data_IF_907019206830
#
_entry.id   IF_907019206830
#
_cell.length_a   1.000
_cell.length_b   1.000
_cell.length_c   1.000
_cell.angle_alpha   90.00
_cell.angle_beta   90.00
_cell.angle_gamma   90.00
#
_symmetry.space_group_name_H-M   'P 1'
#
loop_
_entity.id
_entity.type
_entity.pdbx_description
1 polymer ?
#
# COMPACT_ATOMS: atom_id res chain seq x y z
N UNK A 1 -4.69 -16.02 -6.48
CA UNK A 1 -5.61 -14.94 -6.71
C UNK A 1 -6.68 -15.28 -6.33
N UNK A 2 -7.23 -14.17 -5.73
CA UNK A 2 -8.77 -14.23 -5.83
C UNK A 2 -9.55 -12.40 -6.30
N UNK A 3 -10.24 -13.05 -7.37
CA UNK A 3 -11.16 -11.24 -7.68
C UNK A 3 -12.51 -10.99 -6.56
N UNK A 4 -12.04 -9.76 -5.80
CA UNK A 4 -13.11 -9.16 -5.10
C UNK A 4 -14.12 -8.76 -5.98
N UNK A 5 -15.89 -9.24 -5.77
CA UNK A 5 -16.22 -9.02 -6.36
C UNK A 5 -17.41 -7.30 -5.64
N UNK A 6 -17.17 -6.09 -6.62
CA UNK A 6 -17.89 -4.73 -5.71
C UNK A 6 -18.88 -5.06 -5.34
N UNK A 7 -19.77 -5.68 -6.26
CA UNK A 7 -21.54 -5.75 -5.75
C UNK A 7 -21.70 -6.66 -4.44
N UNK A 8 -20.97 -7.28 -3.55
CA UNK A 8 -20.96 -7.76 -2.54
C UNK A 8 -20.83 -7.29 -1.30
N UNK A 9 -21.23 -7.58 -0.15
CA UNK A 9 -20.41 -6.98 0.98
C UNK A 9 -20.28 -7.91 1.53
N UNK A 10 -18.70 -8.18 1.60
CA UNK A 10 -18.11 -9.81 2.11
C UNK A 10 -16.64 -9.04 2.24
N UNK A 11 -16.21 -9.99 3.20
CA UNK A 11 -14.82 -9.83 3.40
C UNK A 11 -14.00 -11.26 2.37
N UNK A 12 -12.99 -10.99 2.63
CA UNK A 12 -11.69 -11.72 1.64
C UNK A 12 -10.44 -11.93 2.57
N UNK A 13 -10.53 -13.28 2.41
CA UNK A 13 -8.80 -13.72 3.53
C UNK A 13 -8.00 -14.74 2.64
N UNK A 14 -6.80 -13.38 2.81
CA UNK A 14 -5.48 -14.79 1.76
C UNK A 14 -5.05 -15.81 2.67
N UNK A 15 -4.38 -17.17 1.37
CA UNK A 15 -3.76 -17.81 1.95
C UNK A 15 -2.52 -18.00 2.71
N UNK A 16 -1.31 -18.50 3.77
CA UNK A 16 -0.83 -18.81 4.02
C UNK A 16 0.77 -18.75 2.89
N UNK A 17 0.44 -18.34 1.89
CA UNK A 17 1.74 -18.53 0.54
C UNK A 17 1.40 -17.02 -0.25
N UNK A 18 0.72 -16.06 0.16
CA UNK A 18 0.52 -14.84 0.04
C UNK A 18 -0.75 -15.25 -0.78
N UNK A 19 -1.68 -13.79 -1.73
CA UNK A 19 -2.87 -13.72 -2.38
C UNK A 19 -2.64 -12.73 -3.00
N UNK A 20 -2.95 -12.65 -4.49
CA UNK A 20 -3.78 -11.45 -4.94
C UNK A 20 -4.99 -11.24 -5.14
N UNK A 21 -5.72 -9.80 -4.48
CA UNK A 21 -7.00 -9.65 -4.32
C UNK A 21 -6.85 -8.58 -5.68
N UNK A 22 -7.49 -9.03 -6.78
CA UNK A 22 -8.07 -8.34 -7.65
C UNK A 22 -9.38 -7.73 -7.66
N UNK A 23 -9.52 -6.02 -7.31
CA UNK A 23 -9.99 -4.48 -7.24
C UNK A 23 -10.58 -3.92 -8.34
N UNK A 24 -11.73 -4.26 -8.88
CA UNK A 24 -11.78 -3.46 -10.05
C UNK A 24 -12.34 -1.84 -9.56
N UNK A 25 -12.98 -2.03 -8.17
CA UNK A 25 -13.49 -0.54 -8.14
C UNK A 25 -13.14 -0.49 -6.31
N UNK A 26 -12.27 0.32 -6.12
CA UNK A 26 -12.31 1.09 -4.53
C UNK A 26 -13.57 1.19 -3.77
N UNK A 27 -14.32 1.52 -4.58
CA UNK A 27 -16.11 2.05 -3.82
C UNK A 27 -16.39 0.31 -2.96
N UNK A 28 -16.10 -0.60 -3.55
CA UNK A 28 -15.84 -2.02 -2.29
C UNK A 28 -15.99 -1.36 -1.09
N UNK A 29 -14.65 -0.83 -0.89
CA UNK A 29 -14.68 -0.52 0.61
C UNK A 29 -15.81 0.92 1.24
N UNK A 30 -16.56 0.80 0.80
CA UNK A 30 -17.79 1.67 1.38
C UNK A 30 -18.72 0.59 1.65
N UNK A 31 -19.00 -0.50 1.35
CA UNK A 31 -19.97 -1.59 1.91
C UNK A 31 -19.33 -1.78 3.65
N UNK A 32 -20.52 -2.25 4.13
CA UNK A 32 -20.15 -2.04 5.87
C UNK A 32 -19.10 -3.31 6.50
N UNK A 33 -19.63 -4.60 5.27
CA UNK A 33 -18.16 -5.53 5.65
C UNK A 33 -17.21 -6.24 4.66
N UNK A 34 -16.84 -4.96 4.05
CA UNK A 34 -16.01 -4.80 3.54
C UNK A 34 -14.27 -4.90 3.86
N UNK A 35 -13.52 -6.49 3.47
CA UNK A 35 -12.26 -6.48 4.38
C UNK A 35 -11.56 -7.15 3.21
N UNK A 36 -10.55 -6.97 3.04
CA UNK A 36 -9.18 -7.52 2.74
C UNK A 36 -7.77 -7.77 4.03
N UNK A 37 -7.77 -9.43 3.89
CA UNK A 37 -7.39 -9.76 5.05
C UNK A 37 -5.95 -10.92 4.28
N UNK A 38 -4.88 -10.30 4.32
CA UNK A 38 -4.11 -11.09 3.78
C UNK A 38 -3.52 -12.48 4.10
N UNK A 39 -3.73 -12.15 5.74
CA UNK A 39 -2.73 -13.08 6.64
C UNK A 39 -1.60 -13.37 6.34
N UNK A 40 -0.78 -14.67 5.79
CA UNK A 40 0.72 -14.55 6.06
C UNK A 40 1.23 -14.92 4.61
N UNK A 41 2.78 -14.71 4.17
CA UNK A 41 3.19 -14.48 3.02
C UNK A 41 2.79 -13.13 2.60
N UNK A 42 3.41 -12.84 1.33
CA UNK A 42 3.02 -11.80 0.73
C UNK A 42 1.98 -11.50 -0.12
N UNK A 43 0.69 -10.48 0.89
CA UNK A 43 -0.12 -10.17 -0.07
C UNK A 43 -0.47 -9.27 -1.04
N UNK A 44 -1.01 -9.10 -2.25
CA UNK A 44 -1.56 -8.08 -3.09
C UNK A 44 -2.70 -7.31 -3.06
N UNK A 45 -3.18 -6.00 -2.93
CA UNK A 45 -3.96 -5.44 -3.12
C UNK A 45 -3.62 -5.19 -4.64
N UNK A 46 -4.48 -5.39 -5.76
CA UNK A 46 -4.28 -5.23 -6.98
C UNK A 46 -5.71 -4.42 -7.44
N UNK A 47 -5.27 -3.23 -8.00
CA UNK A 47 -6.28 -2.32 -8.68
C UNK A 47 -6.42 -2.79 -10.47
N UNK A 48 -7.92 -2.94 -11.07
CA UNK A 48 -7.74 -3.65 -12.45
C UNK A 48 -8.66 -2.10 -12.78
N UNK A 49 -9.31 -1.47 -12.20
CA UNK A 49 -10.04 -0.16 -13.04
C UNK A 49 -9.03 1.24 -13.30
N UNK A 50 -9.97 1.75 -13.93
CA UNK A 50 -9.08 3.13 -13.89
C UNK A 50 -9.54 4.40 -12.96
N UNK A 51 -8.49 5.42 -12.70
CA UNK A 51 -9.33 6.62 -12.39
C UNK A 51 -9.57 6.76 -11.35
N UNK A 52 -8.64 5.73 -10.16
CA UNK A 52 -9.45 5.55 -9.19
C UNK A 52 -8.48 6.33 -7.69
N UNK A 53 -9.30 6.68 -6.72
CA UNK A 53 -7.87 7.30 -5.68
C UNK A 53 -8.40 6.14 -4.51
N UNK A 54 -7.52 5.46 -3.97
CA UNK A 54 -7.35 4.55 -2.95
C UNK A 54 -7.07 5.21 -1.88
N UNK A 55 -7.44 5.71 -0.61
CA UNK A 55 -6.92 6.43 0.79
C UNK A 55 -6.94 5.53 1.81
N UNK A 56 -5.91 4.96 2.32
CA UNK A 56 -5.84 4.22 3.06
C UNK A 56 -5.93 4.42 4.54
N UNK A 57 -6.17 5.79 4.40
CA UNK A 57 -6.49 6.31 6.13
C UNK A 57 -7.97 6.50 5.83
N UNK A 58 -8.34 6.00 5.47
CA UNK A 58 -9.90 5.63 5.59
C UNK A 58 -10.06 4.10 5.43
N UNK A 59 -9.20 3.17 5.56
CA UNK A 59 -8.82 1.83 5.44
C UNK A 59 -8.93 1.34 6.85
N UNK A 60 -7.91 2.05 7.67
CA UNK A 60 -7.42 1.41 8.90
C UNK A 60 -8.50 2.03 10.01
N UNK A 61 -8.93 1.46 11.22
CA UNK A 61 -9.83 1.52 12.47
C UNK A 61 -11.04 2.65 11.81
N UNK A 62 -11.72 2.51 10.59
CA UNK A 62 -12.70 2.92 10.32
C UNK A 62 -14.32 1.98 11.05
N UNK A 63 -14.85 2.62 11.77
CA UNK A 63 -15.86 2.60 12.81
C UNK A 63 -15.76 1.15 13.38
N UNK A 64 -13.73 1.24 13.87
CA UNK A 64 -13.50 -0.06 14.70
C UNK A 64 -13.32 -1.51 13.90
N UNK A 65 -12.95 -1.51 12.59
CA UNK A 65 -12.84 -2.13 12.39
C UNK A 65 -12.09 -2.11 10.61
N UNK A 66 -10.69 -2.62 10.67
CA UNK A 66 -10.19 -2.70 9.55
C UNK A 66 -10.50 -3.20 8.77
N UNK A 67 -10.45 -2.54 7.19
CA UNK A 67 -10.90 -3.06 5.98
C UNK A 67 -10.06 -3.60 5.11
N UNK A 68 -8.96 -3.36 5.88
CA UNK A 68 -7.14 -4.20 4.95
C UNK A 68 -6.27 -4.14 6.34
N UNK A 69 -5.78 -5.53 5.87
CA UNK A 69 -5.13 -6.18 7.29
C UNK A 69 -3.89 -6.67 6.42
N UNK A 70 -2.51 -6.75 6.82
CA UNK A 70 -1.72 -7.41 6.64
C UNK A 70 -1.34 -7.89 4.54
N UNK A 71 -1.36 -6.36 4.19
CA UNK A 71 -0.71 -6.25 2.26
C UNK A 71 -0.15 -5.30 2.25
N UNK A 72 1.11 -6.22 1.83
CA UNK A 72 2.53 -5.86 1.80
C UNK A 72 2.96 -4.93 0.32
N UNK A 73 2.25 -5.34 -0.71
CA UNK A 73 1.98 -4.69 -2.29
C UNK A 73 0.58 -4.22 -2.32
N UNK A 74 0.73 -3.00 -2.84
CA UNK A 74 -0.47 -2.22 -3.24
C UNK A 74 0.19 -2.04 -4.96
N UNK A 75 -0.79 -2.86 -5.43
CA UNK A 75 -0.71 -2.61 -7.29
C UNK A 75 -1.42 -1.74 -7.90
N UNK A 76 -1.15 -0.31 -7.91
CA UNK A 76 -2.21 0.66 -8.63
C UNK A 76 -2.19 0.65 -9.99
N UNK A 77 -1.56 -0.25 -10.89
CA UNK A 77 -1.38 -0.15 -12.17
C UNK A 77 -2.54 -0.12 -12.99
N UNK A 78 -3.67 -0.74 -12.72
CA UNK A 78 -4.93 -0.85 -13.52
C UNK A 78 -5.14 -0.74 -14.98
N UNK A 79 -6.33 -0.33 -15.52
CA UNK A 79 -6.31 -0.02 -17.09
C UNK A 79 -5.72 1.32 -17.61
N UNK A 80 -5.75 2.48 -16.51
CA UNK A 80 -5.71 3.64 -16.43
C UNK A 80 -4.83 4.37 -15.44
N UNK A 81 -4.63 5.59 -14.87
CA UNK A 81 -4.03 6.15 -13.49
C UNK A 81 -5.15 6.11 -12.63
N UNK A 82 -4.32 6.10 -11.63
CA UNK A 82 -5.03 5.49 -9.84
C UNK A 82 -4.16 6.48 -9.12
N UNK A 83 -4.66 6.97 -8.45
CA UNK A 83 -3.94 7.81 -7.32
C UNK A 83 -4.17 6.61 -5.72
N UNK A 84 -2.89 6.47 -5.08
CA UNK A 84 -3.11 6.26 -3.78
C UNK A 84 -2.38 7.10 -2.86
N UNK A 85 -3.34 7.51 -1.97
CA UNK A 85 -2.82 8.45 -0.73
C UNK A 85 -2.46 7.14 0.32
N UNK A 86 -1.59 7.37 1.08
CA UNK A 86 -0.65 7.06 2.01
C UNK A 86 -0.10 7.48 3.47
N UNK A 87 0.21 7.06 4.40
CA UNK A 87 0.90 7.93 5.59
C UNK A 87 1.61 6.95 6.07
N UNK A 88 2.87 7.36 6.53
CA UNK A 88 3.56 6.70 7.60
C UNK A 88 2.93 5.74 8.41
N UNK A 89 1.94 6.02 9.22
CA UNK A 89 1.16 5.21 10.02
C UNK A 89 0.69 4.12 9.42
N UNK A 90 0.04 4.29 8.08
CA UNK A 90 -0.55 3.43 6.87
C UNK A 90 0.87 2.17 6.71
N UNK A 91 1.83 2.63 6.46
CA UNK A 91 2.93 2.25 6.08
C UNK A 91 3.53 1.26 7.36
N UNK A 92 3.54 1.77 8.60
CA UNK A 92 3.89 0.68 9.96
C UNK A 92 2.77 -0.15 10.07
N UNK A 93 1.17 0.00 10.09
CA UNK A 93 0.10 -0.97 9.95
C UNK A 93 -0.12 -1.84 9.51
N UNK A 94 0.37 -2.08 7.71
CA UNK A 94 0.14 -2.81 7.05
C UNK A 94 1.24 -3.70 6.46
N UNK A 95 2.46 -2.86 6.71
CA UNK A 95 4.02 -3.00 6.12
C UNK A 95 4.53 -4.54 7.17
N UNK A 96 5.31 -5.33 6.75
CA UNK A 96 6.25 -6.00 7.34
C UNK A 96 7.76 -6.11 7.60
N UNK A 97 8.75 -6.14 8.32
CA UNK A 97 9.70 -6.04 8.47
C UNK A 97 10.56 -7.06 7.47
N UNK A 98 11.37 -6.54 6.65
CA UNK A 98 12.38 -7.10 6.10
C UNK A 98 11.34 -8.25 4.75
N UNK A 99 10.36 -7.41 4.32
CA UNK A 99 9.96 -8.41 3.34
C UNK A 99 10.33 -8.43 1.85
N UNK A 100 11.09 -7.35 1.21
CA UNK A 100 11.84 -6.81 0.08
C UNK A 100 13.13 -6.94 0.29
N UNK A 101 13.78 -6.23 1.26
CA UNK A 101 14.85 -5.56 1.63
C UNK A 101 15.34 -6.37 3.06
N UNK A 102 16.64 -6.72 3.43
CA UNK A 102 16.77 -7.52 4.84
C UNK A 102 17.50 -6.56 5.43
N UNK A 103 16.81 -5.36 5.55
CA UNK A 103 17.65 -4.17 6.20
C UNK A 103 17.40 -3.81 7.90
N UNK A 104 16.50 -3.87 8.40
CA UNK A 104 15.17 -3.83 9.65
C UNK A 104 14.24 -3.11 9.88
N UNK A 105 13.97 -3.05 8.32
CA UNK A 105 12.72 -1.68 8.37
C UNK A 105 11.34 -2.46 7.86
N UNK A 106 10.57 -2.09 8.10
CA UNK A 106 8.99 -2.18 7.98
C UNK A 106 8.77 -1.97 7.03
N UNK A 107 8.38 -2.82 5.88
CA UNK A 107 8.19 -2.44 4.13
C UNK A 107 7.00 -2.75 3.80
N UNK A 108 6.42 -1.78 2.68
CA UNK A 108 5.78 -1.67 2.00
C UNK A 108 6.28 -1.58 0.61
N UNK A 109 5.41 -1.94 -0.40
CA UNK A 109 5.56 -1.60 -1.68
C UNK A 109 4.41 -1.42 -2.96
N UNK A 110 4.98 -0.70 -3.73
CA UNK A 110 3.72 0.08 -4.51
C UNK A 110 4.40 0.21 -5.93
N UNK A 111 3.33 -0.83 -6.32
CA UNK A 111 3.75 -1.27 -8.33
C UNK A 111 2.24 -0.24 -8.84
N UNK A 112 3.09 0.05 -10.63
CA UNK A 112 2.39 0.46 -10.85
C UNK A 112 3.45 1.14 -12.24
N UNK A 113 1.91 2.24 -13.08
CA UNK A 113 3.10 2.44 -14.27
C UNK A 113 3.20 3.91 -14.65
N UNK A 114 3.31 4.57 -15.28
CA UNK A 114 3.47 5.87 -16.20
C UNK A 114 2.10 6.30 -15.73
N UNK A 115 1.61 7.43 -15.38
CA UNK A 115 0.79 8.03 -15.17
C UNK A 115 -0.29 8.01 -13.37
N UNK A 116 -0.08 7.06 -12.88
CA UNK A 116 -0.03 6.88 -11.50
C UNK A 116 0.52 7.70 -10.59
N UNK A 117 -0.03 8.00 -9.51
CA UNK A 117 0.81 8.87 -8.26
C UNK A 117 0.41 8.26 -7.34
N UNK A 118 1.40 8.20 -6.07
CA UNK A 118 1.59 8.40 -4.73
C UNK A 118 1.15 9.68 -4.30
N UNK A 119 0.61 9.92 -3.26
CA UNK A 119 0.66 10.89 -2.18
C UNK A 119 1.32 10.65 -1.03
N UNK A 120 2.34 10.85 -0.59
CA UNK A 120 3.05 9.95 0.56
C UNK A 120 2.96 11.30 1.88
N UNK A 121 2.53 10.81 2.76
CA UNK A 121 2.36 11.46 4.24
C UNK A 121 3.09 11.64 5.41
N UNK A 122 3.95 12.01 5.73
CA UNK A 122 4.35 11.76 7.30
C UNK A 122 3.92 11.45 8.23
N UNK A 123 4.12 11.90 9.19
CA UNK A 123 3.89 11.60 10.66
C UNK A 123 3.54 12.58 11.73
N UNK A 124 2.50 13.12 11.90
CA UNK A 124 2.32 14.38 13.41
C UNK A 124 3.02 13.59 14.47
N UNK A 125 2.87 14.79 15.22
CA UNK A 125 2.68 14.41 16.77
C UNK A 125 4.70 13.73 17.35
N UNK A 126 5.62 13.96 16.31
CA UNK A 126 6.90 13.15 16.97
C UNK A 126 7.45 14.37 16.64
N UNK A 127 8.75 14.10 17.33
CA UNK A 127 9.91 15.60 17.65
C UNK A 127 10.11 15.76 16.23
N UNK A 128 10.64 17.22 15.96
CA UNK A 128 11.02 17.50 14.67
C UNK A 128 11.55 16.97 14.06
N UNK A 129 11.39 16.66 12.90
CA UNK A 129 12.01 15.86 11.70
C UNK A 129 11.82 14.68 12.10
N UNK A 130 11.56 14.05 12.93
CA UNK A 130 11.01 12.07 13.21
C UNK A 130 9.95 11.77 12.67
N UNK A 131 8.86 12.12 12.05
CA UNK A 131 7.95 12.52 11.29
C UNK A 131 7.68 12.33 9.66
N UNK A 132 9.08 12.96 9.13
CA UNK A 132 9.84 13.03 7.62
C UNK A 132 9.79 11.85 6.79
N UNK A 133 9.68 11.65 5.58
CA UNK A 133 9.78 10.77 5.06
C UNK A 133 11.11 11.45 4.20
N UNK A 134 12.41 10.50 4.02
CA UNK A 134 13.51 10.82 3.03
C UNK A 134 13.51 9.99 2.06
N UNK A 135 14.27 10.34 0.89
CA UNK A 135 14.33 9.99 -0.30
C UNK A 135 15.87 9.01 -0.46
N UNK A 136 15.84 7.93 -0.63
CA UNK A 136 17.45 7.37 -0.26
C UNK A 136 17.26 7.16 -1.95
N UNK A 137 16.88 7.83 -2.83
CA UNK A 137 17.23 7.28 -4.29
C UNK A 137 16.61 5.60 -4.91
N UNK A 138 17.13 5.69 -5.72
CA UNK A 138 16.97 4.25 -6.65
C UNK A 138 17.74 3.26 -6.30
N UNK A 139 16.56 2.01 -6.42
CA UNK A 139 17.53 0.89 -6.31
C UNK A 139 16.32 -0.32 -7.39
N UNK A 140 17.30 -1.83 -7.76
CA UNK A 140 16.64 -2.58 -8.36
C UNK A 140 16.45 -3.48 -7.81
N UNK A 141 15.32 -4.18 -7.50
CA UNK A 141 14.73 -5.88 -7.12
C UNK A 141 13.80 -6.37 -8.18
N UNK A 142 14.43 -7.42 -8.38
CA UNK A 142 13.81 -8.24 -9.53
C UNK A 142 13.54 -7.93 -10.98
N UNK A 143 14.95 -6.82 -11.55
CA UNK A 143 15.08 -6.25 -12.69
C UNK A 143 14.13 -5.12 -13.00
N UNK A 144 13.47 -4.93 -12.07
CA UNK A 144 12.54 -3.22 -11.76
C UNK A 144 13.18 -2.32 -11.04
N UNK A 145 12.99 -1.08 -11.41
CA UNK A 145 13.15 0.00 -10.54
C UNK A 145 12.36 0.60 -9.64
N UNK A 146 12.61 0.91 -8.23
CA UNK A 146 11.95 1.35 -7.01
C UNK A 146 12.99 2.51 -6.44
N UNK A 147 12.34 3.83 -6.60
CA UNK A 147 12.13 4.80 -5.33
C UNK A 147 12.11 4.19 -4.05
N UNK A 148 12.55 4.57 -3.09
CA UNK A 148 12.82 4.32 -1.52
C UNK A 148 12.97 5.64 -1.13
N UNK A 149 11.64 5.19 -0.32
CA UNK A 149 11.07 6.43 0.73
C UNK A 149 11.69 5.95 2.31
N UNK A 150 12.28 6.78 3.08
CA UNK A 150 12.66 6.32 4.67
C UNK A 150 12.29 6.83 5.48
N UNK A 151 11.77 6.35 6.47
CA UNK A 151 12.54 7.46 8.17
C UNK A 151 13.10 5.97 8.90
N UNK A 152 14.38 6.67 9.07
CA UNK A 152 15.21 6.09 10.15
C UNK A 152 15.15 6.13 11.58
N UNK A 153 14.15 6.76 11.58
CA UNK A 153 13.59 6.93 13.28
C UNK A 153 12.46 5.94 13.98
N UNK A 154 11.94 5.39 12.73
CA UNK A 154 10.78 4.93 12.91
C UNK A 154 11.06 3.27 12.17
N UNK A 155 12.18 2.97 11.36
CA UNK A 155 12.40 2.14 10.59
C UNK A 155 11.35 1.60 10.09
N UNK A 156 11.05 2.68 8.83
CA UNK A 156 10.08 2.09 7.69
C UNK A 156 10.85 2.61 6.47
N UNK A 157 10.00 1.82 5.39
CA UNK A 157 10.85 2.08 4.09
C UNK A 157 9.16 1.70 3.61
N UNK A 158 8.78 2.79 2.13
CA UNK A 158 8.47 2.88 1.06
C UNK A 158 8.98 2.26 -0.02
N UNK A 159 8.49 1.36 -0.64
CA UNK A 159 9.41 1.36 -2.28
C UNK A 159 8.02 1.57 -3.14
N UNK A 160 8.56 2.45 -3.72
CA UNK A 160 7.23 2.86 -5.15
C UNK A 160 8.43 3.06 -6.32
N UNK A 161 7.78 2.17 -6.73
CA UNK A 161 7.88 1.41 -8.77
C UNK A 161 8.10 3.01 -9.63
N UNK A 162 9.35 3.03 -10.15
CA UNK A 162 10.25 4.52 -10.28
C UNK A 162 9.52 4.53 -11.53
N UNK A 163 7.99 4.19 -12.00
CA UNK A 163 7.38 4.98 -13.20
C UNK A 163 6.34 5.79 -12.55
N UNK A 164 5.53 5.49 -11.12
CA UNK A 164 4.96 6.45 -10.76
C UNK A 164 5.40 7.93 -9.93
N UNK A 165 4.19 8.87 -10.24
CA UNK A 165 5.36 10.10 -9.42
C UNK A 165 4.37 10.30 -8.12
N UNK A 166 5.42 10.37 -7.15
CA UNK A 166 5.34 10.87 -5.88
C UNK A 166 4.88 11.95 -5.57
N UNK A 167 4.47 12.21 -4.85
CA UNK A 167 4.02 13.71 -4.13
C UNK A 167 4.60 13.73 -2.60
N UNK A 168 5.20 14.02 -1.58
CA UNK A 168 5.28 14.03 -0.43
C UNK A 168 4.20 15.45 -0.08
N UNK A 169 3.42 14.87 0.78
CA UNK A 169 2.53 15.66 1.29
C UNK A 169 2.13 16.13 2.92
#
# INVERSE_FOLDING_TARGET
MQHVLTNVDAEYFGSANGTEFQLDNVSYFTNQHAGLHGGAGIDTLKLTGAGQTLDVSKLLNVGGHDKITSIEVIDITGVGNNTLKLSMRDVLELGHENVFRNDGHTQLMVNGNAGDRVELSGMSGLAIGKGQWTNQGLISLNGQAYMVYENAALHVELLVQSSISTQLV
#
